data_IF_228848411776
#
_entry.id   IF_228848411776
#
_cell.length_a   1.000
_cell.length_b   1.000
_cell.length_c   1.000
_cell.angle_alpha   90.00
_cell.angle_beta   90.00
_cell.angle_gamma   90.00
#
_symmetry.space_group_name_H-M   'P 1'
#
loop_
_entity.id
_entity.type
_entity.pdbx_description
1 polymer ?
#
# COMPACT_ATOMS: atom_id res chain seq x y z
N UNK A 1 35.41 -1.73 39.95
CA UNK A 1 35.65 -2.70 39.61
C UNK A 1 35.72 -2.65 37.57
N UNK A 2 37.11 -3.18 37.51
CA UNK A 2 37.53 -3.53 36.45
C UNK A 2 37.47 -5.09 35.94
N UNK A 3 36.78 -5.06 34.31
CA UNK A 3 37.07 -6.38 33.36
C UNK A 3 35.89 -6.58 32.36
N UNK A 4 36.55 -5.81 31.52
CA UNK A 4 37.03 -6.25 30.21
C UNK A 4 36.51 -7.85 29.76
N UNK A 5 35.89 -8.18 28.22
CA UNK A 5 35.94 -9.20 27.67
C UNK A 5 35.87 -8.72 26.24
N UNK A 6 36.16 -8.33 25.14
CA UNK A 6 37.21 -9.03 24.29
C UNK A 6 36.27 -9.69 23.43
N UNK A 7 36.43 -8.84 22.13
CA UNK A 7 36.46 -9.52 20.57
C UNK A 7 36.47 -10.82 20.51
N UNK A 8 35.33 -11.19 19.40
CA UNK A 8 35.45 -12.53 18.76
C UNK A 8 35.27 -12.18 17.23
N UNK A 9 36.00 -12.00 16.58
CA UNK A 9 36.15 -12.25 15.16
C UNK A 9 35.99 -13.68 14.91
N UNK A 10 35.14 -13.50 13.67
CA UNK A 10 34.90 -14.90 12.66
C UNK A 10 35.68 -14.46 11.16
N UNK A 11 36.47 -14.25 11.02
CA UNK A 11 36.97 -14.13 9.63
C UNK A 11 37.28 -15.52 9.20
N UNK A 12 36.77 -16.27 8.06
CA UNK A 12 37.02 -17.24 7.16
C UNK A 12 36.06 -17.67 5.86
N UNK A 13 36.84 -16.87 4.43
CA UNK A 13 37.49 -17.09 3.91
C UNK A 13 36.78 -18.37 3.09
N UNK A 14 35.86 -18.36 1.90
CA UNK A 14 36.25 -18.27 0.82
C UNK A 14 36.26 -20.11 -0.08
N UNK A 15 35.58 -20.04 -1.61
CA UNK A 15 35.74 -21.00 -2.36
C UNK A 15 34.75 -22.17 -2.18
N UNK A 16 33.89 -22.08 -3.19
CA UNK A 16 33.91 -23.29 -4.39
C UNK A 16 32.87 -23.35 -4.88
N UNK A 17 33.27 -23.66 -6.56
CA UNK A 17 32.72 -23.94 -7.43
C UNK A 17 31.46 -24.34 -8.18
N UNK A 18 31.46 -23.77 -9.00
CA UNK A 18 30.16 -24.15 -10.79
C UNK A 18 29.93 -25.60 -10.14
N UNK A 19 29.14 -25.84 -10.86
CA UNK A 19 28.49 -27.22 -11.40
C UNK A 19 27.24 -27.23 -12.12
N UNK A 20 27.32 -26.92 -13.53
CA UNK A 20 25.68 -27.49 -13.71
C UNK A 20 25.52 -28.66 -14.59
N UNK A 21 24.34 -28.95 -13.98
CA UNK A 21 24.13 -30.42 -14.11
C UNK A 21 22.17 -30.10 -14.83
N UNK A 22 22.23 -29.91 -16.46
CA UNK A 22 21.36 -30.27 -17.21
C UNK A 22 20.88 -31.84 -17.08
N UNK A 23 19.72 -32.63 -16.90
CA UNK A 23 18.99 -33.79 -16.98
C UNK A 23 17.47 -33.80 -16.82
N UNK A 24 17.14 -34.27 -17.87
CA UNK A 24 15.63 -34.13 -18.43
C UNK A 24 15.13 -35.79 -17.49
N UNK A 25 13.99 -35.17 -17.15
CA UNK A 25 13.25 -36.56 -16.65
C UNK A 25 11.53 -36.36 -17.12
N UNK A 26 10.73 -37.08 -17.66
CA UNK A 26 9.47 -36.99 -17.80
C UNK A 26 8.84 -37.60 -16.65
N UNK A 27 7.68 -37.50 -16.67
CA UNK A 27 6.23 -38.46 -16.59
C UNK A 27 5.51 -38.61 -14.53
N UNK A 28 4.52 -38.71 -14.93
CA UNK A 28 2.93 -38.40 -15.10
C UNK A 28 2.23 -38.45 -13.85
N UNK A 29 1.13 -37.92 -14.11
CA UNK A 29 -0.05 -37.72 -13.35
C UNK A 29 -0.08 -37.72 -11.68
N UNK A 30 -0.81 -36.60 -11.56
CA UNK A 30 -1.55 -36.42 -10.64
C UNK A 30 -2.46 -35.89 -10.69
N UNK A 31 -3.61 -36.29 -11.28
CA UNK A 31 -5.31 -35.93 -11.51
C UNK A 31 -5.37 -34.76 -10.58
N UNK A 32 -5.72 -33.20 -11.83
CA UNK A 32 -6.48 -32.09 -11.40
C UNK A 32 -7.70 -32.32 -11.31
N UNK A 33 -8.33 -32.80 -10.08
CA UNK A 33 -9.95 -32.51 -9.59
C UNK A 33 -9.79 -31.41 -10.23
N UNK A 34 -10.87 -31.07 -10.93
CA UNK A 34 -11.37 -29.33 -11.32
C UNK A 34 -12.61 -29.25 -10.45
N UNK A 35 -12.46 -28.40 -9.19
CA UNK A 35 -13.25 -27.55 -8.95
C UNK A 35 -13.50 -26.31 -9.62
N UNK A 36 -14.84 -26.42 -10.59
CA UNK A 36 -14.92 -25.19 -10.98
C UNK A 36 -15.79 -24.04 -10.33
N UNK A 37 -15.69 -22.80 -10.20
CA UNK A 37 -16.29 -21.56 -10.08
C UNK A 37 -16.73 -21.37 -8.51
N UNK A 38 -16.00 -20.60 -8.33
CA UNK A 38 -16.45 -19.40 -7.17
C UNK A 38 -15.70 -18.91 -7.42
N UNK A 39 -16.01 -17.30 -8.34
CA UNK A 39 -16.18 -15.98 -8.31
C UNK A 39 -14.78 -15.28 -7.78
N UNK A 40 -14.21 -14.91 -8.67
CA UNK A 40 -13.87 -13.99 -8.97
C UNK A 40 -14.58 -13.14 -9.20
N UNK A 41 -14.53 -11.97 -7.96
CA UNK A 41 -15.03 -11.08 -8.12
C UNK A 41 -14.49 -9.85 -8.87
N UNK A 42 -14.66 -9.82 -10.29
CA UNK A 42 -13.85 -8.51 -10.55
C UNK A 42 -15.05 -7.48 -10.21
N UNK A 43 -13.97 -6.78 -9.20
CA UNK A 43 -14.82 -5.57 -9.02
C UNK A 43 -13.98 -4.31 -9.89
N UNK A 44 -15.27 -4.86 -10.81
CA UNK A 44 -14.96 -3.33 -11.75
C UNK A 44 -15.06 -1.87 -10.77
N UNK A 45 -13.73 -1.58 -10.31
CA UNK A 45 -13.39 -0.55 -9.94
C UNK A 45 -12.03 -0.16 -11.17
N UNK A 46 -12.35 1.46 -11.16
CA UNK A 46 -11.35 1.64 -12.32
C UNK A 46 -9.94 1.27 -11.54
N UNK A 47 -8.92 0.47 -12.12
CA UNK A 47 -8.03 0.31 -11.98
C UNK A 47 -6.91 1.41 -13.13
N UNK A 48 -6.74 2.38 -12.10
CA UNK A 48 -5.92 3.24 -13.25
C UNK A 48 -4.70 2.56 -13.58
N UNK A 49 -4.18 2.22 -15.12
CA UNK A 49 -4.33 1.04 -15.80
C UNK A 49 -2.66 0.79 -15.29
N UNK A 50 -1.85 1.55 -15.07
CA UNK A 50 -0.49 1.83 -14.17
C UNK A 50 -0.34 2.40 -13.25
N UNK A 51 -1.39 2.99 -12.50
CA UNK A 51 -1.66 3.89 -11.20
C UNK A 51 -0.77 4.82 -10.99
N UNK A 52 -1.29 6.08 -12.28
CA UNK A 52 -0.12 7.22 -12.00
C UNK A 52 -1.01 8.36 -12.90
N UNK A 53 -2.54 7.68 -13.27
CA UNK A 53 -3.54 8.46 -13.71
C UNK A 53 -4.39 8.99 -12.24
N UNK A 54 -3.89 9.71 -11.59
CA UNK A 54 -4.23 10.05 -10.22
C UNK A 54 -5.69 11.00 -10.51
N UNK A 55 -5.95 11.18 -11.65
CA UNK A 55 -7.18 12.10 -11.85
C UNK A 55 -8.47 11.15 -12.26
N UNK A 56 -8.02 9.94 -12.19
CA UNK A 56 -9.38 8.70 -12.17
C UNK A 56 -9.48 8.38 -10.60
N UNK A 57 -8.80 9.06 -10.13
CA UNK A 57 -9.10 8.96 -8.32
C UNK A 57 -10.23 9.90 -7.78
N UNK A 58 -10.47 10.87 -8.47
CA UNK A 58 -11.36 12.03 -8.01
C UNK A 58 -12.61 11.64 -7.46
N UNK A 59 -13.15 10.81 -7.74
CA UNK A 59 -14.28 10.61 -6.76
C UNK A 59 -14.02 9.46 -6.29
N UNK A 60 -13.02 9.25 -5.61
CA UNK A 60 -12.07 8.62 -4.77
C UNK A 60 -12.38 7.12 -4.52
N UNK A 61 -12.88 6.25 -5.66
CA UNK A 61 -13.06 5.04 -5.72
C UNK A 61 -11.65 4.56 -6.88
N UNK A 62 -10.75 4.17 -6.11
CA UNK A 62 -9.71 3.68 -7.36
C UNK A 62 -8.46 3.29 -6.56
N UNK A 63 -7.32 2.39 -7.51
CA UNK A 63 -6.20 1.78 -6.62
C UNK A 63 -5.10 2.59 -7.31
N UNK A 64 -4.12 3.20 -6.73
CA UNK A 64 -2.64 4.05 -7.81
C UNK A 64 -2.21 3.74 -7.01
N UNK A 65 -0.35 4.04 -7.58
CA UNK A 65 0.83 3.41 -7.53
C UNK A 65 1.40 5.13 -7.04
N UNK A 66 2.01 5.60 -6.08
CA UNK A 66 2.55 6.65 -6.13
C UNK A 66 3.90 6.39 -5.75
N UNK A 67 5.23 6.88 -6.23
CA UNK A 67 6.31 7.05 -6.20
C UNK A 67 6.94 8.26 -5.88
N UNK A 68 6.57 9.06 -5.66
CA UNK A 68 6.93 10.82 -5.80
C UNK A 68 5.92 11.43 -5.29
N UNK A 69 6.05 12.14 -4.39
CA UNK A 69 5.12 13.61 -3.51
C UNK A 69 4.00 14.16 -4.26
N UNK A 70 2.74 13.95 -4.24
CA UNK A 70 1.92 14.09 -5.18
C UNK A 70 0.42 14.67 -4.27
N UNK A 71 -0.22 15.28 -4.89
CA UNK A 71 -1.76 16.10 -4.35
C UNK A 71 -2.93 15.18 -4.90
N UNK A 72 -3.96 15.28 -3.88
CA UNK A 72 -5.40 14.93 -4.77
C UNK A 72 -6.40 15.86 -3.58
N UNK A 73 -7.25 16.08 -4.51
CA UNK A 73 -8.07 17.32 -4.16
C UNK A 73 -9.20 16.93 -4.57
N UNK A 74 -10.10 16.51 -3.18
CA UNK A 74 -11.58 16.19 -3.11
C UNK A 74 -12.51 16.86 -3.15
N UNK A 75 -13.99 17.18 -3.28
CA UNK A 75 -14.76 17.90 -3.58
C UNK A 75 -15.86 17.38 -2.53
N UNK A 76 -16.09 18.03 -1.29
CA UNK A 76 -17.10 17.22 -0.17
C UNK A 76 -17.82 18.56 -0.16
N UNK A 77 -18.89 18.27 0.60
CA UNK A 77 -20.23 19.16 0.78
C UNK A 77 -19.91 20.69 1.51
N UNK A 78 -18.75 20.13 2.07
CA UNK A 78 -18.11 21.39 3.07
C UNK A 78 -16.69 22.17 2.14
N UNK A 79 -16.63 21.73 1.24
CA UNK A 79 -15.58 22.35 0.66
C UNK A 79 -14.23 21.14 -0.10
N UNK A 80 -12.87 21.49 -0.47
CA UNK A 80 -11.56 21.11 -0.81
C UNK A 80 -11.07 20.80 -0.04
N UNK A 81 -11.10 19.50 -0.07
CA UNK A 81 -9.93 18.63 0.90
C UNK A 81 -8.93 18.73 0.25
N UNK A 82 -7.72 19.03 0.86
CA UNK A 82 -6.76 18.36 0.12
C UNK A 82 -5.73 17.22 0.80
N UNK A 83 -5.35 16.20 0.36
CA UNK A 83 -4.71 15.43 0.65
C UNK A 83 -3.40 15.14 -0.35
N UNK A 84 -2.31 15.84 0.73
CA UNK A 84 -0.78 15.85 -0.14
C UNK A 84 -0.14 14.72 0.70
N UNK A 85 0.28 13.51 -0.44
CA UNK A 85 1.50 12.51 0.16
C UNK A 85 2.84 13.33 -0.34
N UNK A 86 3.59 13.66 0.94
CA UNK A 86 4.53 14.74 1.26
C UNK A 86 6.10 14.02 0.82
N UNK A 87 6.41 12.54 1.23
CA UNK A 87 7.15 11.76 1.47
C UNK A 87 6.83 10.41 1.06
N UNK A 88 7.69 9.50 0.25
CA UNK A 88 7.08 7.68 -0.10
C UNK A 88 8.76 7.97 0.26
N UNK A 89 8.55 6.53 1.25
CA UNK A 89 9.62 5.74 2.01
C UNK A 89 9.47 4.30 1.69
N UNK A 90 10.53 3.71 1.89
CA UNK A 90 10.53 2.16 2.04
C UNK A 90 9.81 1.65 3.08
N UNK A 91 9.23 2.40 3.80
CA UNK A 91 8.33 1.84 5.08
C UNK A 91 6.53 2.24 4.68
N UNK A 92 6.91 3.33 4.15
CA UNK A 92 5.39 3.72 3.89
C UNK A 92 5.37 5.10 3.18
N UNK A 93 4.23 5.93 3.96
CA UNK A 93 4.12 7.49 3.17
C UNK A 93 3.80 8.18 4.38
N UNK A 94 4.61 9.44 3.89
CA UNK A 94 4.04 10.80 4.87
C UNK A 94 3.04 11.16 4.09
N UNK A 95 1.94 11.54 4.83
CA UNK A 95 0.53 12.65 4.63
C UNK A 95 0.89 13.72 5.07
N UNK A 96 0.12 14.86 4.40
CA UNK A 96 -0.68 15.73 4.93
C UNK A 96 -1.87 15.96 4.22
N UNK A 97 -2.91 16.61 5.15
CA UNK A 97 -4.06 17.01 4.88
C UNK A 97 -4.74 18.34 5.24
N UNK A 98 -5.11 19.04 4.39
CA UNK A 98 -5.99 20.84 4.54
C UNK A 98 -7.21 20.46 4.44
N UNK A 99 -7.75 20.50 5.34
CA UNK A 99 -9.35 20.80 5.61
C UNK A 99 -10.10 22.06 5.48
N UNK A 100 -10.95 22.35 4.59
CA UNK A 100 -11.74 24.02 4.26
C UNK A 100 -12.52 24.18 5.81
N UNK A 101 -11.86 25.26 6.09
CA UNK A 101 -11.58 26.03 7.47
C UNK A 101 -11.34 25.59 8.85
N UNK A 102 -11.54 24.30 8.33
CA UNK A 102 -10.62 23.51 10.01
C UNK A 102 -8.62 23.31 10.08
N UNK A 103 -8.10 23.40 9.10
CA UNK A 103 -6.55 24.12 9.35
C UNK A 103 -6.09 22.52 8.48
N UNK A 104 -4.94 22.15 9.00
CA UNK A 104 -4.33 21.31 8.62
C UNK A 104 -3.97 19.91 9.38
N UNK A 105 -3.90 19.16 8.74
CA UNK A 105 -3.62 17.73 9.44
C UNK A 105 -2.18 16.75 8.94
N UNK A 106 -1.49 16.34 9.63
CA UNK A 106 -0.41 15.49 9.34
C UNK A 106 0.02 13.71 10.07
N UNK A 107 0.10 13.32 9.18
CA UNK A 107 0.43 11.79 9.55
C UNK A 107 1.17 11.03 8.72
N UNK A 108 1.54 9.56 8.91
CA UNK A 108 2.20 8.52 8.30
C UNK A 108 1.23 7.66 8.20
N UNK A 109 1.16 6.55 6.68
CA UNK A 109 0.92 5.06 7.00
C UNK A 109 2.10 3.96 6.07
N UNK A 110 2.32 3.36 7.24
CA UNK A 110 2.98 2.20 7.01
C UNK A 110 2.52 0.90 6.93
N UNK A 111 2.74 0.15 6.64
CA UNK A 111 2.36 -1.42 6.85
C UNK A 111 0.49 -1.35 6.44
N UNK A 112 -0.22 -2.36 6.79
CA UNK A 112 -1.86 -2.28 6.54
C UNK A 112 -2.12 -1.28 7.68
N UNK A 113 -2.42 -0.37 6.74
CA UNK A 113 -2.83 0.93 7.81
C UNK A 113 -4.23 1.53 6.98
N UNK A 114 -5.23 1.62 7.95
CA UNK A 114 -6.38 2.33 7.34
C UNK A 114 -6.87 3.93 7.98
N UNK A 115 -6.64 4.94 7.01
CA UNK A 115 -7.39 6.42 7.71
C UNK A 115 -8.22 6.51 6.81
N UNK A 116 -9.77 7.16 8.15
CA UNK A 116 -10.48 7.73 7.59
C UNK A 116 -10.49 9.22 8.11
N UNK A 117 -10.52 9.81 6.75
CA UNK A 117 -10.80 11.89 6.79
C UNK A 117 -12.42 11.76 6.40
N UNK A 118 -12.90 12.77 7.45
CA UNK A 118 -14.15 13.84 6.99
C UNK A 118 -13.45 15.16 6.50
N UNK A 119 -14.05 16.22 6.77
CA UNK A 119 -14.32 17.33 6.42
C UNK A 119 -13.25 18.20 7.02
N UNK A 120 -13.05 17.43 8.29
CA UNK A 120 -12.63 18.25 9.70
C UNK A 120 -11.42 17.46 10.55
N UNK A 121 -11.62 16.47 10.34
CA UNK A 121 -10.86 15.56 10.67
C UNK A 121 -10.16 14.46 10.09
N UNK A 122 -9.43 13.39 10.17
CA UNK A 122 -8.76 12.11 10.11
C UNK A 122 -8.25 11.27 11.31
N UNK A 123 -8.20 10.31 11.32
CA UNK A 123 -8.26 9.22 12.10
C UNK A 123 -7.89 7.67 11.56
N UNK A 124 -6.68 7.30 12.09
CA UNK A 124 -6.31 5.95 11.27
C UNK A 124 -6.06 4.56 12.60
N UNK A 125 -5.99 4.01 11.96
CA UNK A 125 -5.73 2.20 12.85
C UNK A 125 -4.96 1.32 11.65
N UNK A 126 -3.95 0.63 12.13
CA UNK A 126 -3.25 -0.60 11.77
C UNK A 126 -3.36 -1.74 12.05
N UNK A 127 -3.13 -2.77 11.47
CA UNK A 127 -3.59 -3.97 11.59
C UNK A 127 -2.01 -4.95 11.24
N UNK A 128 -2.31 -6.22 12.02
CA UNK A 128 -0.78 -7.00 11.95
C UNK A 128 -1.15 -7.64 11.43
N UNK A 129 -1.62 -7.63 10.22
CA UNK A 129 -1.50 -8.75 9.09
C UNK A 129 -2.80 -8.83 8.42
N UNK A 130 -3.29 -9.93 7.09
CA UNK A 130 -4.15 -10.04 6.31
C UNK A 130 -4.00 -9.01 5.25
N UNK A 131 -4.85 -8.88 4.60
CA UNK A 131 -5.95 -7.52 3.55
C UNK A 131 -6.78 -6.79 4.30
N UNK A 132 -6.99 -5.59 3.71
CA UNK A 132 -7.95 -4.52 3.93
C UNK A 132 -8.73 -5.14 3.01
N UNK A 133 -9.91 -5.42 3.58
CA UNK A 133 -11.34 -5.56 2.60
C UNK A 133 -11.24 -4.17 2.11
N UNK A 134 -11.75 -3.97 0.88
CA UNK A 134 -12.12 -2.37 0.02
C UNK A 134 -12.93 -1.43 1.04
N UNK A 135 -13.08 -0.74 1.33
CA UNK A 135 -14.01 0.59 2.21
C UNK A 135 -14.94 0.39 1.45
N UNK A 136 -16.35 0.64 1.99
CA UNK A 136 -17.26 1.09 1.05
C UNK A 136 -17.75 2.29 1.27
N UNK A 137 -17.78 2.99 -0.13
CA UNK A 137 -17.93 4.51 -0.38
C UNK A 137 -19.05 5.65 0.62
N UNK A 138 -18.81 6.19 1.52
CA UNK A 138 -19.72 6.64 2.29
C UNK A 138 -19.34 8.08 2.35
N UNK A 139 -20.76 8.86 1.47
CA UNK A 139 -20.65 10.62 1.52
C UNK A 139 -20.27 11.53 2.62
N UNK A 140 -19.35 11.99 2.50
CA UNK A 140 -18.11 13.02 3.13
C UNK A 140 -17.39 12.36 4.16
N UNK A 141 -17.14 11.50 3.50
CA UNK A 141 -16.26 10.36 3.91
C UNK A 141 -14.62 10.00 3.25
N UNK A 142 -13.44 10.20 3.58
CA UNK A 142 -12.51 9.14 2.16
C UNK A 142 -12.09 8.13 3.13
N UNK A 143 -11.83 7.49 2.77
CA UNK A 143 -11.17 6.18 3.43
C UNK A 143 -10.23 5.70 2.61
N UNK A 144 -8.28 5.94 3.18
CA UNK A 144 -7.47 5.59 2.75
C UNK A 144 -6.91 4.37 3.49
N UNK A 145 -6.66 3.24 2.14
CA UNK A 145 -5.58 2.54 2.52
C UNK A 145 -4.50 2.15 2.23
N UNK A 146 -3.43 1.90 2.66
CA UNK A 146 -2.17 1.33 2.39
C UNK A 146 -1.87 0.05 2.18
N UNK A 147 -2.14 -0.75 1.09
CA UNK A 147 -2.06 -1.76 0.26
C UNK A 147 -0.81 -2.42 0.38
N UNK A 148 0.31 -1.90 0.71
CA UNK A 148 1.89 -2.35 0.42
C UNK A 148 2.88 -1.42 -0.13
N UNK A 149 4.20 -1.70 -0.25
CA UNK A 149 4.84 -1.31 -1.33
C UNK A 149 5.40 -2.12 -2.38
N UNK A 150 5.55 -1.48 -3.62
CA UNK A 150 5.54 -2.04 -5.03
C UNK A 150 7.08 -1.49 -5.52
N UNK A 151 8.08 -2.31 -5.65
CA UNK A 151 9.22 -1.37 -6.35
C UNK A 151 9.75 0.45 -5.97
N UNK A 152 9.37 0.55 -4.54
CA UNK A 152 9.58 2.27 -4.50
C UNK A 152 8.12 2.84 -4.49
N UNK A 153 7.18 2.36 -4.81
CA UNK A 153 5.93 3.04 -4.89
C UNK A 153 4.82 2.56 -3.71
N UNK A 154 4.43 3.55 -3.12
CA UNK A 154 3.25 2.44 -2.23
C UNK A 154 1.96 2.75 -3.16
N UNK A 155 0.86 1.76 -2.90
CA UNK A 155 -0.07 0.96 -3.73
C UNK A 155 -1.02 1.46 -2.60
N UNK A 156 -1.79 2.71 -2.70
CA UNK A 156 -3.28 3.07 -2.31
C UNK A 156 -4.57 2.87 -2.81
N UNK A 157 -5.09 2.44 -2.05
CA UNK A 157 -6.98 2.54 -2.29
C UNK A 157 -7.40 3.70 -1.18
N UNK A 158 -8.14 4.14 -2.02
CA UNK A 158 -9.01 5.04 -2.11
C UNK A 158 -10.35 4.81 -2.37
N UNK A 159 -11.40 5.05 -1.28
CA UNK A 159 -13.01 4.98 -1.42
C UNK A 159 -13.91 6.55 -0.46
N UNK A 160 -14.31 7.20 -1.65
CA UNK A 160 -15.36 8.30 -0.96
C UNK A 160 -17.02 8.48 -2.02
N UNK A 161 -17.51 8.69 -0.85
CA UNK A 161 -18.19 8.94 -1.99
C UNK A 161 -19.60 9.94 -1.37
#
# INVERSE_FOLDING_TARGET
>A
MTLSRTFRRRRLAACSLVAALALAGCGDDSASDSDPDAGAASSDAPTAADGTDYSACDDGECEVAVSEPTDFVFTTAEGEVTLSITDVTENGIEISTAFPGAGQSTGSLGGLCESVLTSTSSSSACYGGGTLPPPEPEPGILVLQLLGMNEGAAILRMAMG
#
